data_IF_465453855018
#
_entry.id   IF_465453855018
#
_cell.length_a   1.000
_cell.length_b   1.000
_cell.length_c   1.000
_cell.angle_alpha   90.00
_cell.angle_beta   90.00
_cell.angle_gamma   90.00
#
_symmetry.space_group_name_H-M   'P 1'
#
loop_
_entity.id
_entity.type
_entity.pdbx_description
1 polymer ?
#
# COMPACT_ATOMS: atom_id res chain seq x y z
N UNK A 1 -6.81 -14.94 -3.45
CA UNK A 1 -7.29 -15.85 -3.04
C UNK A 1 -7.56 -16.85 -3.77
N UNK A 2 -6.63 -17.95 -3.33
CA UNK A 2 -6.84 -19.22 -4.49
C UNK A 2 -8.28 -19.98 -4.06
N UNK A 3 -9.00 -20.48 -4.27
CA UNK A 3 -10.00 -21.20 -5.00
C UNK A 3 -9.53 -22.59 -5.08
N UNK A 4 -10.37 -23.88 -4.21
CA UNK A 4 -9.88 -24.82 -4.66
C UNK A 4 -9.38 -25.64 -6.38
N UNK A 5 -10.35 -24.69 -7.00
CA UNK A 5 -10.39 -25.48 -8.35
C UNK A 5 -8.55 -24.45 -8.69
N UNK A 6 -8.16 -23.70 -8.04
CA UNK A 6 -6.43 -22.71 -8.13
C UNK A 6 -6.88 -21.60 -9.10
N UNK A 7 -7.76 -20.99 -8.50
CA UNK A 7 -8.05 -20.30 -9.87
C UNK A 7 -8.18 -18.54 -8.65
N UNK A 8 -7.95 -17.35 -8.96
CA UNK A 8 -7.52 -16.13 -8.25
C UNK A 8 -9.12 -15.49 -8.57
N UNK A 9 -8.94 -15.55 -7.02
CA UNK A 9 -10.06 -14.32 -6.98
C UNK A 9 -9.48 -13.04 -6.13
N UNK A 10 -9.73 -12.26 -6.74
CA UNK A 10 -8.95 -10.40 -6.39
C UNK A 10 -10.58 -10.68 -5.73
N UNK A 11 -10.18 -9.88 -4.51
CA UNK A 11 -11.61 -9.11 -3.97
C UNK A 11 -10.64 -7.77 -3.64
N UNK A 12 -12.10 -6.84 -3.70
CA UNK A 12 -12.08 -5.18 -3.66
C UNK A 12 -11.67 -4.97 -2.05
N UNK A 13 -10.76 -4.72 -1.12
CA UNK A 13 -10.87 -4.19 -0.07
C UNK A 13 -11.75 -3.44 0.47
N UNK A 14 -11.57 -1.60 -0.25
CA UNK A 14 -12.22 -0.47 -0.48
C UNK A 14 -11.67 0.25 -1.63
N UNK A 15 -12.11 1.31 -1.61
CA UNK A 15 -10.93 2.89 -2.17
C UNK A 15 -11.66 3.73 -0.95
N UNK A 16 -10.08 3.99 -0.95
CA UNK A 16 -9.54 5.16 0.17
C UNK A 16 -8.63 6.05 -0.72
N UNK A 17 -9.04 7.69 -0.61
CA UNK A 17 -8.72 8.66 -0.89
C UNK A 17 -7.32 8.92 -0.10
N UNK A 18 -6.23 8.97 -0.66
CA UNK A 18 -4.75 10.07 -0.27
C UNK A 18 -4.65 11.09 0.00
N UNK A 19 -4.94 12.12 0.92
CA UNK A 19 -5.13 13.24 1.45
C UNK A 19 -3.85 13.49 1.97
N UNK A 20 -2.57 13.78 1.52
CA UNK A 20 -1.69 14.10 2.87
C UNK A 20 -1.83 16.05 3.75
N UNK A 21 -1.36 16.19 4.57
CA UNK A 21 -1.53 17.01 5.38
C UNK A 21 -0.70 18.45 4.79
N UNK A 22 -1.06 19.72 4.81
CA UNK A 22 -1.13 20.74 3.90
C UNK A 22 1.06 20.85 4.06
N UNK A 23 1.16 20.86 5.34
CA UNK A 23 2.69 21.14 5.89
C UNK A 23 3.67 19.96 5.14
N UNK A 24 3.07 18.80 5.15
CA UNK A 24 4.03 17.54 4.76
C UNK A 24 4.09 17.50 3.32
N UNK A 25 3.39 18.51 2.33
CA UNK A 25 3.62 18.16 0.81
C UNK A 25 4.97 18.80 0.73
N UNK A 26 5.50 19.71 1.20
CA UNK A 26 7.09 20.07 1.60
C UNK A 26 8.21 19.71 1.59
N UNK A 27 7.90 18.16 2.61
CA UNK A 27 9.24 17.41 2.32
C UNK A 27 9.21 16.27 1.49
N UNK A 28 7.88 15.88 0.68
CA UNK A 28 7.92 15.11 -0.16
C UNK A 28 6.99 13.74 0.34
N UNK A 29 6.33 12.89 -0.17
CA UNK A 29 4.68 12.18 0.22
C UNK A 29 4.99 10.80 0.55
N UNK A 30 6.77 10.36 0.37
CA UNK A 30 7.19 9.26 1.06
C UNK A 30 6.52 8.98 2.49
N UNK A 31 7.05 10.19 3.46
CA UNK A 31 6.77 9.90 5.41
C UNK A 31 5.00 9.59 5.23
N UNK A 32 3.68 10.76 4.63
CA UNK A 32 2.27 10.90 4.89
C UNK A 32 1.94 9.78 4.25
N UNK A 33 2.26 8.92 2.92
CA UNK A 33 2.06 8.12 2.09
C UNK A 33 2.77 6.53 3.41
N UNK A 34 3.44 6.85 3.78
CA UNK A 34 4.00 5.81 4.85
C UNK A 34 2.91 5.37 5.99
N UNK A 35 2.61 6.76 6.43
CA UNK A 35 1.48 6.72 7.55
C UNK A 35 0.00 6.47 7.24
N UNK A 36 -0.43 6.66 5.76
CA UNK A 36 -1.97 6.88 5.42
C UNK A 36 -1.51 5.18 4.91
N UNK A 37 -1.17 4.15 4.54
CA UNK A 37 -1.12 2.78 4.03
C UNK A 37 -1.21 2.33 5.51
N UNK A 38 0.08 2.29 6.04
CA UNK A 38 0.02 1.26 7.79
C UNK A 38 -1.49 1.79 8.25
N UNK A 39 -1.59 3.04 8.54
CA UNK A 39 -3.61 3.32 8.97
C UNK A 39 -4.38 2.36 8.64
N UNK A 40 -4.62 2.43 7.05
CA UNK A 40 -5.41 1.83 6.20
C UNK A 40 -5.63 0.54 6.25
N UNK A 41 -4.57 -0.11 6.64
CA UNK A 41 -4.35 -1.17 6.64
C UNK A 41 -4.77 -1.96 7.61
N UNK A 42 -4.33 -1.47 9.21
CA UNK A 42 -4.93 -1.54 10.31
C UNK A 42 -6.15 -1.58 10.93
N UNK A 43 -7.08 -0.13 9.75
CA UNK A 43 -8.67 -0.58 9.77
C UNK A 43 -9.03 -2.17 9.44
N UNK A 44 -8.55 -2.77 8.95
CA UNK A 44 -9.04 -4.14 8.29
C UNK A 44 -7.94 -5.43 8.92
N UNK A 45 -7.23 -4.66 10.26
CA UNK A 45 -6.70 -5.71 10.86
C UNK A 45 -5.32 -6.16 10.16
N UNK A 46 -4.73 -6.11 9.40
CA UNK A 46 -4.01 -6.28 8.50
C UNK A 46 -2.63 -5.62 9.12
N UNK A 47 -1.88 -6.04 9.07
CA UNK A 47 -0.11 -5.42 9.46
C UNK A 47 0.70 -5.62 8.06
N UNK A 48 1.44 -5.08 7.68
CA UNK A 48 2.51 -5.20 6.87
C UNK A 48 3.07 -6.88 6.82
N UNK A 49 3.32 -7.43 7.44
CA UNK A 49 3.68 -8.61 7.61
C UNK A 49 2.52 -9.86 6.29
N UNK A 50 1.28 -9.21 6.71
CA UNK A 50 0.11 -9.59 6.29
C UNK A 50 0.46 -9.52 4.35
N UNK A 51 0.70 -9.12 4.10
CA UNK A 51 1.44 -8.44 3.14
C UNK A 51 2.76 -8.89 1.90
N UNK A 52 1.91 -9.74 0.90
CA UNK A 52 3.56 -10.78 0.05
C UNK A 52 4.04 -9.55 -0.83
N UNK A 53 3.27 -8.61 -2.01
CA UNK A 53 3.53 -8.32 -2.77
C UNK A 53 2.50 -6.60 -3.00
N UNK A 54 3.47 -5.61 -3.70
CA UNK A 54 2.20 -4.63 -3.93
C UNK A 54 2.79 -4.50 -5.54
N UNK A 55 1.48 -3.85 -6.37
CA UNK A 55 1.89 -3.24 -7.38
C UNK A 55 1.31 -1.93 -8.13
N UNK A 56 1.85 -0.93 -8.52
CA UNK A 56 1.56 0.51 -8.51
C UNK A 56 1.64 0.99 -10.10
N UNK A 57 1.09 1.66 -10.64
CA UNK A 57 1.44 2.56 -12.10
C UNK A 57 1.29 4.08 -11.28
N UNK A 58 1.38 4.54 -9.79
CA UNK A 58 2.00 5.39 -9.49
C UNK A 58 3.72 6.11 -9.43
N UNK A 59 4.12 7.36 -8.99
CA UNK A 59 5.26 8.42 -8.98
C UNK A 59 6.57 7.23 -8.45
N UNK A 60 7.56 7.75 -8.86
CA UNK A 60 8.82 7.13 -8.29
C UNK A 60 8.65 6.75 -6.92
N UNK A 61 8.04 7.78 -5.93
CA UNK A 61 8.30 7.86 -4.69
C UNK A 61 7.68 7.20 -3.99
N UNK A 62 6.31 6.50 -4.58
CA UNK A 62 5.18 5.35 -4.25
C UNK A 62 6.01 4.27 -4.38
N UNK A 63 6.61 3.89 -5.59
CA UNK A 63 7.27 2.97 -6.30
C UNK A 63 8.57 2.49 -5.22
N UNK A 64 8.70 3.38 -4.50
CA UNK A 64 10.14 3.55 -3.67
C UNK A 64 9.73 2.96 -2.86
N UNK A 65 8.53 3.12 -2.01
CA UNK A 65 7.45 3.00 -0.58
C UNK A 65 7.25 1.13 -0.88
N UNK A 66 6.64 1.04 -1.96
CA UNK A 66 6.25 -0.56 -1.75
C UNK A 66 7.92 -1.02 -1.63
N UNK A 67 8.25 -1.42 -3.01
CA UNK A 67 9.71 -2.20 -2.65
C UNK A 67 10.87 -1.77 -1.38
N UNK A 68 11.18 -0.16 -0.86
CA UNK A 68 11.94 -0.51 -0.15
C UNK A 68 11.26 0.38 1.36
N UNK A 69 10.42 0.85 1.29
CA UNK A 69 9.95 1.65 2.59
C UNK A 69 8.95 1.00 3.46
N UNK A 70 8.52 -0.48 2.73
CA UNK A 70 7.67 -1.20 3.46
C UNK A 70 8.06 -2.75 3.33
N UNK A 71 9.43 -2.65 2.14
CA UNK A 71 9.66 -4.34 2.18
C UNK A 71 9.12 -5.52 1.72
N UNK A 72 8.16 -5.03 0.17
CA UNK A 72 7.23 -5.90 -0.66
C UNK A 72 8.12 -6.54 -1.44
N UNK A 73 7.48 -7.13 -2.32
CA UNK A 73 8.12 -8.12 -3.40
C UNK A 73 7.48 -6.66 -4.26
N UNK A 74 7.98 -6.20 -5.02
CA UNK A 74 7.83 -5.39 -6.02
C UNK A 74 7.62 -6.09 -7.34
N UNK A 75 6.36 -5.90 -8.28
CA UNK A 75 6.88 -7.02 -9.78
C UNK A 75 6.55 -5.58 -10.48
#
# INVERSE_FOLDING_TARGET
MIDENFQFKPIMLCTHRFVPRYGERKGGIRRPFKRWIVDFLRDFEFTLRDLYGATSDAGPDVKWMMADGLKLKWQ
#
